data_IF_954432439028
#
_entry.id   IF_954432439028
#
_cell.length_a   1.000
_cell.length_b   1.000
_cell.length_c   1.000
_cell.angle_alpha   90.00
_cell.angle_beta   90.00
_cell.angle_gamma   90.00
#
_symmetry.space_group_name_H-M   'P 1'
#
loop_
_entity.id
_entity.type
_entity.pdbx_description
1 polymer ?
#
# COMPACT_ATOMS: atom_id res chain seq x y z
N UNK A 1 12.43 -9.68 -28.39
CA UNK A 1 11.70 -8.22 -28.17
C UNK A 1 12.54 -7.56 -26.77
N UNK A 2 13.07 -7.09 -27.39
CA UNK A 2 13.78 -6.23 -25.99
C UNK A 2 13.40 -5.64 -25.12
N UNK A 3 13.25 -5.93 -23.53
CA UNK A 3 12.44 -4.71 -22.78
C UNK A 3 13.58 -3.85 -22.33
N UNK A 4 12.48 -2.42 -22.88
CA UNK A 4 13.54 -1.26 -22.49
C UNK A 4 13.01 -1.20 -21.30
N UNK A 5 14.45 -1.00 -19.92
CA UNK A 5 14.43 -0.39 -19.03
C UNK A 5 13.61 1.07 -19.03
N UNK A 6 12.88 0.97 -18.00
CA UNK A 6 12.50 2.00 -17.64
C UNK A 6 13.03 2.72 -16.55
N UNK A 7 13.70 3.83 -17.04
CA UNK A 7 14.94 4.77 -16.87
C UNK A 7 13.70 5.71 -15.67
N UNK A 8 14.10 5.67 -14.41
CA UNK A 8 13.37 6.46 -13.51
C UNK A 8 14.61 7.41 -12.56
N UNK A 9 15.06 8.43 -13.50
CA UNK A 9 16.53 9.05 -12.68
C UNK A 9 16.02 9.76 -12.01
N UNK A 10 16.35 10.19 -10.13
CA UNK A 10 15.88 10.75 -9.26
C UNK A 10 17.10 11.64 -9.08
N UNK A 11 16.72 13.03 -9.21
CA UNK A 11 17.79 13.75 -8.61
C UNK A 11 17.13 14.19 -7.00
N UNK A 12 18.54 14.74 -6.16
CA UNK A 12 18.61 14.82 -4.95
C UNK A 12 18.55 16.16 -4.81
N UNK A 13 18.22 16.67 -3.89
CA UNK A 13 18.82 17.79 -3.58
C UNK A 13 19.45 18.01 -1.76
N UNK A 14 20.59 19.07 -1.72
CA UNK A 14 21.03 18.97 -0.28
C UNK A 14 20.08 19.00 0.97
N UNK A 15 19.15 19.17 0.84
CA UNK A 15 18.06 19.05 1.65
C UNK A 15 17.24 17.78 1.47
N UNK A 16 17.34 16.74 0.82
CA UNK A 16 17.15 15.80 1.15
C UNK A 16 15.76 15.57 -0.08
N UNK A 17 15.13 16.40 -0.40
CA UNK A 17 14.24 16.57 -1.41
C UNK A 17 14.07 15.98 -2.97
N UNK A 18 13.80 15.33 -3.22
CA UNK A 18 13.70 14.73 -5.05
C UNK A 18 12.65 14.79 -5.60
N UNK A 19 13.22 15.16 -6.91
CA UNK A 19 12.72 14.95 -8.30
C UNK A 19 12.97 14.14 -8.91
N UNK A 20 11.61 13.86 -9.77
CA UNK A 20 11.76 12.83 -10.80
C UNK A 20 11.69 12.83 -12.41
N UNK A 21 12.30 12.77 -13.03
CA UNK A 21 12.36 12.76 -14.46
C UNK A 21 11.19 11.18 -15.04
N UNK A 22 10.37 11.48 -15.88
CA UNK A 22 9.70 10.44 -15.55
C UNK A 22 9.09 10.36 -17.36
N UNK A 23 8.91 9.43 -18.01
CA UNK A 23 8.47 8.82 -19.35
C UNK A 23 7.10 9.11 -19.44
N UNK A 24 6.42 10.07 -20.04
CA UNK A 24 4.90 9.98 -19.86
C UNK A 24 4.17 8.89 -20.79
N UNK A 25 5.04 8.64 -21.88
CA UNK A 25 4.47 7.59 -22.74
C UNK A 25 5.00 5.91 -22.42
N UNK A 26 5.64 5.60 -20.83
CA UNK A 26 6.28 4.65 -20.49
C UNK A 26 5.53 3.74 -20.23
N UNK A 27 5.73 2.53 -20.23
CA UNK A 27 5.08 1.21 -19.86
C UNK A 27 4.24 1.40 -18.89
N UNK A 28 3.94 2.08 -17.44
CA UNK A 28 3.66 2.18 -16.83
C UNK A 28 2.46 3.05 -16.93
N UNK A 29 2.44 4.19 -18.01
CA UNK A 29 1.04 4.52 -18.33
C UNK A 29 0.39 3.37 -19.02
N UNK A 30 0.53 2.24 -19.68
CA UNK A 30 0.02 1.47 -20.52
C UNK A 30 -0.24 0.27 -20.12
N UNK A 31 -0.31 0.17 -19.19
CA UNK A 31 -0.68 -1.01 -18.31
C UNK A 31 -2.18 -1.17 -17.99
N UNK A 32 -3.04 -1.97 -18.20
CA UNK A 32 -4.17 -1.60 -18.50
C UNK A 32 -4.78 -3.43 -17.97
N UNK A 33 -6.13 -3.30 -18.39
CA UNK A 33 -6.85 -4.50 -17.75
C UNK A 33 -6.67 -5.91 -18.71
N UNK A 34 -6.36 -5.73 -19.76
CA UNK A 34 -5.89 -6.80 -21.02
C UNK A 34 -4.42 -7.24 -20.40
N UNK A 35 -3.87 -6.85 -19.22
CA UNK A 35 -2.08 -7.14 -19.06
C UNK A 35 -2.72 -8.38 -17.56
N UNK A 36 -4.09 -8.49 -17.36
CA UNK A 36 -4.04 -9.24 -15.97
C UNK A 36 -5.07 -10.88 -16.61
N UNK A 37 -3.95 -11.60 -16.22
CA UNK A 37 -4.42 -12.89 -16.44
C UNK A 37 -5.17 -13.55 -15.32
N UNK A 38 -6.72 -13.63 -15.66
CA UNK A 38 -7.78 -13.75 -14.88
C UNK A 38 -7.61 -15.59 -14.49
N UNK A 39 -7.44 -16.53 -15.59
CA UNK A 39 -6.97 -17.84 -15.29
C UNK A 39 -6.28 -17.90 -13.97
N UNK A 40 -5.19 -17.06 -13.66
CA UNK A 40 -4.50 -17.63 -12.37
C UNK A 40 -4.79 -17.12 -11.25
N UNK A 41 -5.84 -16.48 -11.55
CA UNK A 41 -6.55 -15.99 -9.71
C UNK A 41 -6.37 -17.53 -8.68
N UNK A 42 -6.77 -17.85 -9.35
CA UNK A 42 -7.28 -19.51 -8.86
C UNK A 42 -6.08 -20.60 -7.83
N UNK A 43 -5.19 -19.87 -8.26
CA UNK A 43 -3.92 -20.12 -7.79
C UNK A 43 -2.83 -19.46 -6.72
N UNK A 44 -3.49 -18.43 -6.29
CA UNK A 44 -3.67 -17.74 -5.38
C UNK A 44 -4.35 -17.36 -4.17
N UNK A 45 -4.10 -17.22 -3.05
CA UNK A 45 -5.20 -16.82 -1.54
C UNK A 45 -5.51 -15.81 -1.75
N UNK A 46 -4.49 -14.17 -2.28
CA UNK A 46 -4.72 -13.39 -1.93
C UNK A 46 -4.09 -12.27 -3.08
N UNK A 47 -5.05 -11.50 -3.49
CA UNK A 47 -4.20 -10.22 -4.45
C UNK A 47 -3.97 -8.93 -3.79
N UNK A 48 -2.95 -8.37 -4.34
CA UNK A 48 -2.41 -7.53 -4.21
C UNK A 48 -2.54 -6.57 -5.20
N UNK A 49 -3.41 -5.16 -5.36
CA UNK A 49 -2.91 -4.10 -6.38
C UNK A 49 -2.11 -3.31 -5.40
N UNK A 50 -0.73 -3.38 -6.12
CA UNK A 50 -0.04 -2.42 -5.45
C UNK A 50 -0.12 -1.25 -5.59
N UNK A 51 -1.25 -0.07 -6.17
CA UNK A 51 -1.11 1.24 -6.04
C UNK A 51 -2.33 1.04 -6.97
N UNK A 52 -3.47 1.59 -6.42
CA UNK A 52 -4.81 2.72 -7.16
C UNK A 52 -3.92 4.25 -7.62
N UNK A 53 -4.25 4.03 -8.57
CA UNK A 53 -4.08 5.66 -9.60
C UNK A 53 -2.63 5.09 -9.99
N UNK A 54 -1.87 4.45 -9.84
CA UNK A 54 -0.32 4.22 -10.64
C UNK A 54 -0.17 4.39 -12.28
N UNK A 55 -0.95 3.44 -12.57
CA UNK A 55 -1.82 2.69 -13.77
C UNK A 55 -3.18 3.55 -14.34
N UNK A 56 -2.94 4.76 -15.23
CA UNK A 56 -4.41 5.32 -15.13
C UNK A 56 -5.66 4.54 -16.07
N UNK A 57 -4.73 3.72 -16.85
CA UNK A 57 -6.13 2.62 -17.49
C UNK A 57 -6.76 1.68 -16.74
N UNK A 58 -5.83 1.43 -15.41
CA UNK A 58 -6.83 0.53 -14.46
C UNK A 58 -7.18 1.31 -13.57
N UNK A 59 -8.53 2.44 -14.34
CA UNK A 59 -9.32 2.92 -13.59
C UNK A 59 -10.67 2.43 -12.98
N UNK A 60 -11.77 2.80 -12.11
CA UNK A 60 -12.62 1.88 -11.43
C UNK A 60 -13.44 1.46 -12.08
N UNK A 61 -13.73 1.23 -13.16
CA UNK A 61 -14.27 0.52 -14.03
C UNK A 61 -13.22 -1.24 -14.05
N UNK A 62 -11.79 -1.09 -14.74
CA UNK A 62 -10.88 -1.83 -14.47
C UNK A 62 -10.82 -2.60 -13.30
N UNK A 63 -11.05 -1.63 -12.37
CA UNK A 63 -11.25 -2.42 -10.85
C UNK A 63 -11.68 -3.39 -10.67
N UNK A 64 -12.85 -2.95 -10.76
CA UNK A 64 -13.99 -3.15 -10.43
C UNK A 64 -14.34 -4.87 -11.06
N UNK A 65 -14.04 -5.03 -12.50
CA UNK A 65 -13.57 -5.95 -13.08
C UNK A 65 -12.70 -7.24 -12.44
N UNK A 66 -11.95 -6.48 -12.27
CA UNK A 66 -10.20 -7.34 -11.57
C UNK A 66 -11.07 -7.88 -10.03
N UNK A 67 -11.49 -6.88 -8.91
CA UNK A 67 -12.33 -7.31 -7.66
C UNK A 67 -12.97 -8.10 -7.74
N UNK A 68 -13.68 -8.17 -8.69
CA UNK A 68 -15.17 -9.24 -9.23
C UNK A 68 -14.45 -10.52 -9.64
N UNK A 69 -13.34 -10.49 -10.52
CA UNK A 69 -12.83 -11.77 -11.00
C UNK A 69 -12.37 -12.38 -9.48
N UNK A 70 -11.19 -11.82 -8.96
CA UNK A 70 -10.47 -12.31 -7.83
C UNK A 70 -11.84 -12.74 -6.43
N UNK A 71 -12.71 -12.21 -6.51
CA UNK A 71 -13.87 -12.49 -5.33
C UNK A 71 -14.35 -13.38 -5.61
N UNK A 72 -14.90 -13.71 -6.98
CA UNK A 72 -15.75 -14.93 -7.45
C UNK A 72 -14.65 -16.35 -7.25
N UNK A 73 -13.32 -15.84 -6.86
CA UNK A 73 -12.35 -17.05 -6.47
C UNK A 73 -11.88 -17.09 -5.23
N UNK A 74 -12.96 -16.33 -4.02
CA UNK A 74 -12.75 -16.38 -2.99
C UNK A 74 -10.81 -15.74 -1.90
N UNK A 75 -10.52 -14.90 -2.99
CA UNK A 75 -9.38 -13.75 -3.16
C UNK A 75 -9.61 -13.15 -2.11
N UNK A 76 -8.52 -12.79 -0.90
CA UNK A 76 -8.41 -11.44 -0.09
C UNK A 76 -7.91 -10.53 -0.79
N UNK A 77 -8.45 -9.35 -1.02
CA UNK A 77 -8.37 -8.12 -1.80
C UNK A 77 -7.32 -7.21 -0.97
N UNK A 78 -6.13 -6.52 -0.94
CA UNK A 78 -5.63 -5.92 -0.98
C UNK A 78 -5.32 -4.93 -1.89
N UNK A 79 -5.27 -3.62 -1.74
CA UNK A 79 -4.93 -2.25 -2.26
C UNK A 79 -3.81 -1.24 -1.41
N UNK A 80 -2.96 -0.97 -2.20
CA UNK A 80 -2.32 0.53 -1.93
C UNK A 80 -2.71 1.74 -2.89
N UNK A 81 -2.21 2.49 -2.10
CA UNK A 81 -2.92 3.65 -3.46
C UNK A 81 -1.81 4.98 -3.25
N UNK A 82 -1.67 5.91 -4.47
CA UNK A 82 -1.00 6.95 -4.72
C UNK A 82 -2.17 8.55 -4.81
N UNK A 83 -0.99 8.79 -5.10
CA UNK A 83 -2.22 10.43 -6.02
C UNK A 83 -2.54 10.43 -6.96
N UNK A 84 -3.61 10.87 -7.44
CA UNK A 84 -4.44 10.84 -8.51
C UNK A 84 -3.22 11.39 -9.62
N UNK A 85 -3.13 10.55 -10.39
CA UNK A 85 -2.15 11.26 -11.76
C UNK A 85 -3.45 12.02 -12.77
N UNK A 86 -4.48 12.21 -13.05
CA UNK A 86 -5.53 12.64 -13.80
C UNK A 86 -6.41 13.27 -13.25
N UNK A 87 -6.39 13.44 -11.80
CA UNK A 87 -6.96 14.13 -11.31
C UNK A 87 -8.31 13.31 -10.65
N UNK A 88 -8.51 12.22 -10.90
CA UNK A 88 -9.53 11.12 -10.40
C UNK A 88 -9.33 11.60 -9.02
N UNK A 89 -10.95 11.44 -8.20
CA UNK A 89 -11.32 11.34 -7.01
C UNK A 89 -11.73 10.20 -6.56
N UNK A 90 -12.59 10.15 -5.38
CA UNK A 90 -12.64 8.83 -4.78
C UNK A 90 -14.15 8.09 -5.48
N UNK A 91 -14.63 9.41 -5.50
CA UNK A 91 -16.44 8.40 -6.35
C UNK A 91 -15.68 7.87 -7.43
N UNK A 92 -15.04 7.75 -8.38
CA UNK A 92 -14.23 7.66 -9.66
C UNK A 92 -14.10 6.03 -8.90
N UNK A 93 -13.57 5.75 -7.99
CA UNK A 93 -12.82 4.26 -7.40
C UNK A 93 -13.84 4.05 -6.61
N UNK A 94 -15.00 4.62 -6.22
CA UNK A 94 -16.09 4.54 -4.75
C UNK A 94 -16.64 2.90 -5.10
N UNK A 95 -16.70 2.32 -6.42
CA UNK A 95 -17.21 0.99 -6.37
C UNK A 95 -16.31 -0.09 -6.48
N UNK A 96 -15.59 0.29 -6.72
CA UNK A 96 -14.28 -1.02 -6.92
C UNK A 96 -13.64 -1.11 -5.77
N UNK A 97 -13.94 0.01 -4.36
CA UNK A 97 -13.21 0.10 -2.94
C UNK A 97 -13.90 -1.13 -2.29
N UNK A 98 -15.43 -0.95 -2.66
CA UNK A 98 -16.28 -1.56 -2.09
C UNK A 98 -16.04 -3.57 -1.99
N UNK A 99 -15.47 -4.09 -2.76
CA UNK A 99 -14.54 -5.12 -2.62
C UNK A 99 -13.22 -5.05 -1.83
N UNK A 100 -12.23 -4.28 -1.65
CA UNK A 100 -11.30 -4.12 -0.83
C UNK A 100 -11.25 -4.70 0.52
N UNK A 101 -10.77 -5.59 1.17
CA UNK A 101 -10.45 -5.61 2.20
C UNK A 101 -9.47 -5.57 3.45
N UNK A 102 -8.72 -4.94 2.61
CA UNK A 102 -7.38 -4.33 3.71
C UNK A 102 -7.21 -3.19 2.43
N UNK A 103 -7.25 -2.04 2.64
CA UNK A 103 -7.15 -0.76 1.77
C UNK A 103 -5.34 -0.15 2.99
N UNK A 104 -4.09 0.23 2.39
CA UNK A 104 -3.19 0.73 2.39
C UNK A 104 -2.84 1.94 2.28
N UNK A 105 -3.87 2.95 2.43
CA UNK A 105 -3.48 4.28 2.29
C UNK A 105 -2.21 5.01 3.32
N UNK A 106 -1.87 6.22 2.27
CA UNK A 106 -0.62 7.12 3.37
C UNK A 106 -1.66 8.14 3.69
N UNK A 107 -1.46 8.59 4.81
CA UNK A 107 -2.10 9.86 5.68
C UNK A 107 -2.25 10.93 4.50
N UNK A 108 -1.14 11.33 3.95
CA UNK A 108 -1.12 13.09 3.46
C UNK A 108 -1.95 12.57 2.05
N UNK A 109 -1.70 11.57 1.43
CA UNK A 109 -2.55 11.60 0.13
C UNK A 109 -3.79 11.27 0.35
N UNK A 110 -4.18 10.45 1.26
CA UNK A 110 -5.49 10.11 1.80
C UNK A 110 -6.32 11.04 2.20
N UNK A 111 -5.57 12.32 3.02
CA UNK A 111 -6.24 13.23 3.36
C UNK A 111 -6.21 14.59 2.43
N UNK A 112 -5.70 14.37 1.25
CA UNK A 112 -5.65 14.82 0.43
C UNK A 112 -6.94 14.38 -0.74
N UNK A 113 -7.08 13.39 -0.32
CA UNK A 113 -7.71 12.72 -1.69
C UNK A 113 -9.59 12.93 -0.73
N UNK A 114 -9.81 12.97 0.56
CA UNK A 114 -10.74 12.70 0.81
C UNK A 114 -11.13 14.18 1.62
N UNK A 115 -10.19 15.48 1.74
CA UNK A 115 -10.12 16.29 1.92
C UNK A 115 -10.97 16.49 3.68
N UNK A 116 -10.39 15.69 4.59
CA UNK A 116 -10.41 15.14 5.76
C UNK A 116 -9.41 15.46 6.55
N UNK A 117 -9.69 15.82 7.88
CA UNK A 117 -8.26 15.96 8.74
C UNK A 117 -7.86 14.60 9.66
N UNK A 118 -8.91 14.48 9.89
CA UNK A 118 -8.60 13.35 10.96
C UNK A 118 -8.95 11.99 10.88
N UNK A 119 -7.89 11.06 10.96
CA UNK A 119 -7.63 10.24 10.79
C UNK A 119 -8.92 8.81 10.64
N UNK A 120 -10.09 9.57 11.70
CA UNK A 120 -11.56 9.05 11.43
C UNK A 120 -12.18 8.81 10.68
N UNK A 121 -12.44 10.33 10.44
CA UNK A 121 -13.14 10.61 9.05
C UNK A 121 -12.58 10.63 7.84
N UNK A 122 -10.99 10.66 7.78
CA UNK A 122 -10.29 9.99 6.13
C UNK A 122 -11.25 8.06 5.99
N UNK A 123 -10.54 7.65 6.93
CA UNK A 123 -11.25 6.34 7.40
C UNK A 123 -12.63 6.09 6.60
N UNK A 124 -13.34 6.98 7.90
CA UNK A 124 -14.94 6.70 7.04
C UNK A 124 -15.11 7.18 5.87
N UNK A 125 -14.37 7.57 5.38
CA UNK A 125 -14.80 8.06 3.42
C UNK A 125 -14.54 6.89 3.25
N UNK A 126 -13.55 6.07 3.17
CA UNK A 126 -13.52 4.51 2.56
C UNK A 126 -14.17 3.64 3.08
N UNK A 127 -14.52 3.47 4.31
CA UNK A 127 -15.77 2.96 4.58
C UNK A 127 -17.23 2.71 4.20
N UNK A 128 -17.52 4.42 4.08
CA UNK A 128 -18.70 4.62 3.04
C UNK A 128 -18.62 4.43 1.22
N UNK A 129 -17.28 4.19 1.05
CA UNK A 129 -17.21 2.89 -0.38
C UNK A 129 -17.22 1.84 -0.13
N UNK A 130 -17.37 0.84 1.38
CA UNK A 130 -17.86 -0.52 1.17
C UNK A 130 -16.14 -1.41 1.68
N UNK A 131 -15.27 -0.66 1.80
CA UNK A 131 -13.77 -1.07 2.25
C UNK A 131 -14.07 -1.83 3.47
N UNK A 132 -13.32 -2.84 4.02
CA UNK A 132 -13.88 -3.70 4.85
C UNK A 132 -12.87 -2.77 6.34
N UNK A 133 -11.35 -3.03 5.85
CA UNK A 133 -10.45 -2.27 6.47
C UNK A 133 -9.47 -1.89 5.90
N UNK A 134 -9.42 -0.12 6.52
CA UNK A 134 -8.90 0.64 6.66
C UNK A 134 -7.53 0.79 7.43
N UNK A 135 -6.04 0.91 7.00
CA UNK A 135 -4.79 1.00 7.64
C UNK A 135 -4.15 1.84 6.87
N UNK A 136 -4.53 3.13 7.75
CA UNK A 136 -3.78 4.48 7.67
C UNK A 136 -1.99 4.29 8.10
N UNK A 137 -0.88 4.58 6.80
CA UNK A 137 0.53 4.64 7.28
C UNK A 137 0.32 6.14 7.85
N UNK A 138 0.86 5.84 9.20
CA UNK A 138 1.12 7.60 9.54
C UNK A 138 2.49 8.04 10.52
N UNK A 139 3.72 6.93 9.54
CA UNK A 139 4.72 7.37 9.35
C UNK A 139 5.67 6.95 10.37
N UNK A 140 5.85 7.83 11.23
CA UNK A 140 6.69 7.86 13.03
C UNK A 140 5.75 7.48 13.97
N UNK A 141 4.37 7.50 13.15
CA UNK A 141 3.27 7.24 14.79
C UNK A 141 2.86 5.78 14.29
N UNK A 142 3.43 5.28 12.99
CA UNK A 142 3.24 3.62 12.94
C UNK A 142 2.10 3.58 12.34
N UNK A 143 1.01 3.17 12.34
CA UNK A 143 -0.55 2.89 11.40
C UNK A 143 -1.75 3.39 12.50
N UNK A 144 -2.48 3.45 12.01
CA UNK A 144 -4.29 3.96 12.46
C UNK A 144 -4.84 2.48 11.71
N UNK A 145 -6.14 1.73 11.95
CA UNK A 145 -6.80 0.88 11.81
C UNK A 145 -8.03 0.83 11.84
N UNK A 146 -9.10 0.91 11.04
CA UNK A 146 -10.14 1.64 11.49
C UNK A 146 -10.87 0.02 10.81
N UNK A 147 -11.74 -0.83 11.57
CA UNK A 147 -12.62 -2.13 10.81
C UNK A 147 -13.98 -1.96 11.50
N UNK A 148 -14.93 -1.98 10.75
CA UNK A 148 -16.39 -1.52 11.40
C UNK A 148 -16.32 -0.42 12.23
N UNK A 149 -16.96 -0.76 13.19
CA UNK A 149 -17.03 0.42 14.67
C UNK A 149 -15.67 -0.03 15.46
N UNK A 150 -14.74 -0.40 15.16
CA UNK A 150 -13.38 -0.53 15.96
C UNK A 150 -12.24 -0.20 15.13
N UNK A 151 -11.74 0.59 16.35
CA UNK A 151 -10.42 1.70 15.87
C UNK A 151 -9.19 1.15 16.75
N UNK A 152 -8.01 0.90 16.11
CA UNK A 152 -7.15 0.70 16.54
C UNK A 152 -5.67 1.49 16.14
N UNK A 153 -4.85 2.36 17.13
CA UNK A 153 -3.51 2.17 16.78
C UNK A 153 -2.27 1.46 16.98
N UNK A 154 -1.64 1.24 16.30
CA UNK A 154 -0.62 0.51 16.72
C UNK A 154 1.19 1.55 16.03
N UNK A 155 1.51 1.94 17.46
CA UNK A 155 3.00 2.70 17.07
C UNK A 155 4.04 2.26 16.60
N UNK A 156 4.61 3.24 15.73
CA UNK A 156 6.15 2.89 14.80
C UNK A 156 6.80 1.64 15.97
N UNK A 157 7.91 1.32 15.23
CA UNK A 157 9.12 1.05 16.34
C UNK A 157 9.87 2.20 16.60
N UNK A 158 10.19 2.20 18.11
CA UNK A 158 11.02 3.19 19.14
C UNK A 158 12.56 3.50 18.09
N UNK A 159 13.03 4.45 18.46
CA UNK A 159 14.95 4.65 18.08
C UNK A 159 15.25 4.47 16.75
N UNK A 160 14.34 4.28 15.87
CA UNK A 160 14.66 3.77 14.36
C UNK A 160 14.90 5.82 14.00
N UNK A 161 15.81 5.68 13.46
CA UNK A 161 16.60 7.13 12.32
C UNK A 161 16.51 6.57 11.06
N UNK A 162 15.21 7.42 10.44
CA UNK A 162 15.07 7.03 8.96
C UNK A 162 16.11 7.42 8.30
N UNK A 163 16.82 6.74 6.90
CA UNK A 163 18.10 7.40 6.05
C UNK A 163 17.55 7.34 4.44
N UNK A 164 16.41 6.86 4.37
CA UNK A 164 15.70 6.79 3.45
C UNK A 164 14.32 6.15 3.51
N UNK A 165 13.30 7.12 2.84
CA UNK A 165 12.00 7.01 3.33
C UNK A 165 11.21 5.98 1.76
N UNK A 166 11.83 6.15 0.72
CA UNK A 166 11.48 5.60 -0.17
C UNK A 166 11.54 3.79 0.24
N UNK A 167 9.73 3.35 -0.65
CA UNK A 167 9.53 1.70 -0.59
C UNK A 167 9.41 1.40 0.87
N UNK A 168 9.27 2.72 2.04
CA UNK A 168 8.50 2.51 3.40
C UNK A 168 6.78 2.02 3.15
N UNK A 169 6.13 2.20 2.77
CA UNK A 169 4.95 2.11 2.19
C UNK A 169 4.84 0.47 1.44
N UNK A 170 5.82 0.19 0.43
CA UNK A 170 5.86 -1.21 -0.04
C UNK A 170 5.80 -2.42 1.13
N UNK A 171 6.78 -1.64 1.82
CA UNK A 171 7.40 -2.66 2.64
C UNK A 171 6.51 -2.99 4.23
N UNK A 172 6.12 -1.82 4.01
CA UNK A 172 4.82 -2.23 5.01
C UNK A 172 3.63 -2.88 4.63
N UNK A 173 3.11 -2.95 3.41
CA UNK A 173 2.14 -3.37 3.19
C UNK A 173 2.70 -4.81 3.01
N UNK A 174 3.59 -5.33 2.63
CA UNK A 174 4.16 -6.81 2.03
C UNK A 174 4.72 -6.96 3.22
N UNK A 175 4.79 -6.85 4.89
CA UNK A 175 4.83 -7.08 6.09
C UNK A 175 3.46 -7.13 6.33
N UNK A 176 2.59 -6.43 6.51
CA UNK A 176 1.26 -7.06 6.63
C UNK A 176 0.66 -8.22 5.95
N UNK A 177 0.83 -8.15 4.72
CA UNK A 177 0.21 -9.20 4.01
C UNK A 177 0.73 -10.52 4.07
N UNK A 178 2.20 -10.59 4.69
CA UNK A 178 2.77 -11.82 4.92
C UNK A 178 2.36 -11.94 6.22
N UNK A 179 1.92 -11.49 7.51
CA UNK A 179 1.74 -12.03 8.92
C UNK A 179 0.23 -12.44 8.49
N UNK A 180 -0.73 -11.33 7.56
CA UNK A 180 -2.01 -11.83 6.98
C UNK A 180 -1.96 -13.24 6.81
N UNK A 181 -1.45 -13.48 5.69
CA UNK A 181 -0.96 -15.43 5.29
C UNK A 181 -0.63 -16.40 6.19
N UNK A 182 0.08 -16.01 7.25
CA UNK A 182 0.17 -16.56 8.35
C UNK A 182 -0.86 -16.79 9.52
N UNK A 183 -1.96 -16.24 9.06
CA UNK A 183 -3.52 -16.19 9.84
C UNK A 183 -2.99 -15.38 11.51
N UNK A 184 -2.21 -13.94 11.63
CA UNK A 184 -2.14 -13.53 12.76
C UNK A 184 -3.26 -12.75 12.86
N UNK A 185 -3.42 -12.10 13.86
CA UNK A 185 -4.24 -11.43 14.22
C UNK A 185 -4.09 -9.73 13.75
N UNK A 186 -4.99 -8.71 13.78
CA UNK A 186 -4.75 -7.49 13.13
C UNK A 186 -3.56 -6.70 14.03
N UNK A 187 -3.63 -6.90 15.25
CA UNK A 187 -2.54 -6.05 15.96
C UNK A 187 -1.26 -6.82 15.66
N UNK A 188 -1.46 -7.87 15.17
CA UNK A 188 0.19 -8.34 15.12
C UNK A 188 0.50 -8.51 13.48
N UNK A 189 -0.45 -8.61 12.72
CA UNK A 189 -0.25 -8.04 11.12
C UNK A 189 0.03 -6.13 11.34
N UNK A 190 -0.14 -5.83 12.33
CA UNK A 190 0.18 -4.12 11.94
C UNK A 190 1.67 -3.89 12.56
N UNK A 191 2.29 -4.89 13.73
CA UNK A 191 3.35 -4.76 14.48
C UNK A 191 4.10 -5.43 13.04
N UNK A 192 4.71 -6.14 12.72
CA UNK A 192 4.58 -6.99 11.88
C UNK A 192 5.13 -6.15 10.57
N UNK A 193 4.28 -5.30 10.10
CA UNK A 193 4.24 -4.06 9.24
C UNK A 193 5.02 -3.04 9.27
N UNK A 194 5.19 -2.72 10.69
CA UNK A 194 5.68 -1.90 11.18
C UNK A 194 7.26 -1.76 11.61
N UNK A 195 7.97 -2.97 11.96
CA UNK A 195 9.04 -2.87 11.78
C UNK A 195 9.89 -4.13 10.93
N UNK A 196 8.52 -4.17 9.48
CA UNK A 196 9.12 -4.61 7.92
C UNK A 196 9.76 -3.22 7.68
N UNK A 197 8.84 -1.77 7.56
CA UNK A 197 8.79 -0.50 7.44
C UNK A 197 10.40 0.07 7.71
N UNK A 198 10.20 -0.32 9.26
CA UNK A 198 11.17 -0.05 10.16
C UNK A 198 12.60 -0.05 9.62
N UNK A 199 12.43 -1.61 9.31
CA UNK A 199 14.46 -1.98 8.46
C UNK A 199 14.73 -1.43 7.52
N UNK A 200 12.82 -0.99 6.55
CA UNK A 200 13.55 -0.56 5.19
C UNK A 200 13.74 0.75 5.06
N UNK A 201 13.51 1.89 5.75
CA UNK A 201 14.35 2.79 6.16
C UNK A 201 15.62 3.15 6.69
N UNK A 202 16.22 2.27 7.27
CA UNK A 202 17.72 2.21 7.79
C UNK A 202 18.44 2.08 6.32
N UNK A 203 18.24 1.70 5.40
CA UNK A 203 19.20 1.38 4.03
C UNK A 203 18.50 2.58 2.79
N UNK A 204 19.61 3.04 2.24
CA UNK A 204 19.24 3.53 0.68
C UNK A 204 18.59 2.92 -0.26
N UNK A 205 17.40 2.88 -0.59
CA UNK A 205 16.36 2.51 -1.50
C UNK A 205 15.41 1.57 -1.22
N UNK A 206 14.07 1.15 -2.30
CA UNK A 206 13.03 0.33 -1.36
C UNK A 206 13.46 -0.94 -1.01
N UNK A 207 14.12 -1.80 -1.29
CA UNK A 207 14.64 -3.37 -0.99
C UNK A 207 15.60 -3.25 -0.94
N UNK A 208 16.49 -2.63 -0.26
CA UNK A 208 17.78 -2.91 0.21
C UNK A 208 17.77 -3.30 1.56
N UNK A 209 17.30 -2.79 2.73
CA UNK A 209 17.35 -2.89 3.88
C UNK A 209 16.64 -4.34 4.24
N UNK A 210 15.46 -4.69 3.74
CA UNK A 210 14.31 -6.11 4.18
C UNK A 210 15.44 -6.93 3.48
N UNK A 211 16.81 -7.81 3.64
CA UNK A 211 17.21 -8.44 3.37
C UNK A 211 16.79 -10.18 2.95
N UNK A 212 15.78 -9.98 4.34
CA UNK A 212 15.37 -11.45 4.88
C UNK A 212 14.74 -11.15 6.09
N UNK A 213 13.83 -12.04 6.36
CA UNK A 213 12.29 -12.67 7.63
C UNK A 213 13.26 -12.26 8.70
N UNK A 214 14.37 -12.79 8.58
CA UNK A 214 15.08 -13.21 10.28
C UNK A 214 15.38 -11.59 10.72
N UNK A 215 15.83 -10.63 10.13
CA UNK A 215 15.69 -8.91 10.64
C UNK A 215 14.64 -8.81 11.30
N UNK A 216 13.30 -8.79 10.26
CA UNK A 216 11.95 -8.34 10.83
C UNK A 216 11.76 -8.83 12.32
N UNK A 217 11.60 -10.36 12.08
CA UNK A 217 11.43 -11.21 13.41
C UNK A 217 12.19 -10.90 14.57
N UNK A 218 13.59 -10.66 14.66
CA UNK A 218 14.59 -9.66 15.70
C UNK A 218 13.96 -8.50 16.14
N UNK A 219 13.78 -7.37 15.05
CA UNK A 219 13.21 -6.31 15.62
C UNK A 219 12.23 -6.31 16.13
N UNK A 220 11.06 -7.37 15.70
CA UNK A 220 9.82 -7.47 16.26
C UNK A 220 9.78 -8.06 17.34
N UNK A 221 10.75 -8.71 17.77
CA UNK A 221 11.42 -9.15 19.62
C UNK A 221 11.90 -8.08 20.45
N UNK A 222 12.54 -6.88 19.85
CA UNK A 222 12.49 -5.70 20.99
C UNK A 222 11.54 -4.83 20.84
N UNK A 223 10.47 -5.05 19.91
CA UNK A 223 9.32 -3.97 19.67
C UNK A 223 8.47 -4.25 20.74
N UNK A 224 8.56 -5.90 20.85
CA UNK A 224 7.45 -6.60 21.85
C UNK A 224 7.87 -5.86 23.67
N UNK A 225 9.78 -6.24 23.64
CA UNK A 225 10.16 -6.24 25.02
C UNK A 225 10.04 -4.78 25.41
#
# INVERSE_FOLDING_TARGET
>A
MSCSSTDLRTGGTEDGERTFVTNRNGSLWKLNIDDVDFARFSQAKLLSLASIFNSPLLDGKALTEIFTQAKARQMIICADMIKPRLNETLDDICEALSYVDYLFPNYAEAKLLTGKETLDEIADCFFACGVKTVVIKTGKDGCFIKRGDMTMKVPAVVGITAIDTIGAGDNFASGFIAALLEGKNLRECARFANATAAISVLSVGATTGVKNRKLVEQLLEEYEG
#
